data_IF_793850754652
#
_entry.id   IF_793850754652
#
_cell.length_a   1.000
_cell.length_b   1.000
_cell.length_c   1.000
_cell.angle_alpha   90.00
_cell.angle_beta   90.00
_cell.angle_gamma   90.00
#
_symmetry.space_group_name_H-M   'P 1'
#
loop_
_entity.id
_entity.type
_entity.pdbx_description
1 polymer ?
#
# COMPACT_ATOMS: atom_id res chain seq x y z
N UNK A 1 -28.14 -29.95 32.85
CA UNK A 1 -27.40 -29.67 31.21
C UNK A 1 -27.57 -28.86 30.84
N UNK A 2 -26.53 -28.12 30.76
CA UNK A 2 -26.39 -26.43 31.03
C UNK A 2 -25.52 -26.43 29.18
N UNK A 3 -26.73 -25.42 28.41
CA UNK A 3 -27.10 -25.30 27.40
C UNK A 3 -25.63 -24.35 26.86
N UNK A 4 -24.61 -24.69 26.30
CA UNK A 4 -23.34 -23.89 25.99
C UNK A 4 -23.86 -22.32 25.06
N UNK A 5 -24.13 -21.54 25.53
CA UNK A 5 -24.07 -20.46 24.87
C UNK A 5 -23.33 -20.36 23.63
N UNK A 6 -23.52 -20.48 22.16
CA UNK A 6 -22.47 -20.41 21.03
C UNK A 6 -22.48 -18.89 20.90
N UNK A 7 -21.39 -18.26 21.50
CA UNK A 7 -21.22 -17.16 21.27
C UNK A 7 -21.19 -17.02 19.73
N UNK A 8 -21.81 -15.82 18.86
CA UNK A 8 -20.93 -15.98 17.23
C UNK A 8 -19.90 -15.17 17.69
N UNK A 9 -19.07 -16.24 16.62
CA UNK A 9 -17.75 -15.64 16.25
C UNK A 9 -18.01 -14.25 15.40
N UNK A 10 -18.35 -13.39 15.68
CA UNK A 10 -17.87 -12.11 14.83
C UNK A 10 -16.49 -12.40 14.38
N UNK A 11 -16.20 -12.46 13.75
CA UNK A 11 -15.44 -12.27 12.56
C UNK A 11 -14.98 -10.55 12.30
N UNK A 12 -14.06 -9.91 13.48
CA UNK A 12 -13.93 -8.84 13.36
C UNK A 12 -13.90 -8.23 11.68
N UNK A 13 -14.76 -7.47 11.50
CA UNK A 13 -15.44 -7.06 10.10
C UNK A 13 -14.04 -6.50 9.38
N UNK A 14 -12.88 -7.42 8.91
CA UNK A 14 -11.97 -6.07 8.48
C UNK A 14 -12.34 -5.14 7.56
N UNK A 15 -12.35 -3.95 7.77
CA UNK A 15 -12.60 -2.58 6.81
C UNK A 15 -11.66 -2.26 5.56
N UNK A 16 -10.25 -2.55 6.26
CA UNK A 16 -9.11 -1.98 5.78
C UNK A 16 -8.32 -3.43 5.04
N UNK A 17 -7.54 -2.85 3.89
CA UNK A 17 -6.60 -3.71 3.57
C UNK A 17 -5.22 -2.94 3.47
N UNK A 18 -4.37 -3.78 3.35
CA UNK A 18 -3.24 -3.45 3.42
C UNK A 18 -2.46 -3.79 2.08
N UNK A 19 -1.26 -2.79 1.76
CA UNK A 19 -0.51 -3.21 0.31
C UNK A 19 0.76 -2.98 0.50
N UNK A 20 1.57 -3.86 0.71
CA UNK A 20 3.60 -3.00 0.53
C UNK A 20 3.92 -3.13 -0.67
N UNK A 21 4.83 -2.45 -1.19
CA UNK A 21 4.58 -1.39 -2.43
C UNK A 21 6.25 -1.18 -2.56
N UNK A 22 7.27 -2.14 -3.91
CA UNK A 22 8.31 -1.69 -3.39
C UNK A 22 8.28 -0.47 -5.07
N UNK A 23 9.24 0.29 -4.88
CA UNK A 23 9.20 1.76 -5.80
C UNK A 23 10.66 1.95 -6.48
N UNK A 24 10.40 1.80 -7.55
CA UNK A 24 11.64 2.11 -8.22
C UNK A 24 12.02 3.24 -8.85
N UNK A 25 12.87 3.86 -8.53
CA UNK A 25 13.24 5.90 -8.66
C UNK A 25 13.92 5.80 -9.83
N UNK A 26 13.63 7.45 -10.47
CA UNK A 26 15.08 7.34 -11.18
C UNK A 26 16.44 7.76 -11.05
N UNK A 27 16.51 8.27 -9.60
CA UNK A 27 17.58 7.92 -9.06
C UNK A 27 17.23 7.36 -7.48
N UNK A 28 18.99 6.06 -7.69
CA UNK A 28 18.41 5.66 -6.41
C UNK A 28 18.51 6.26 -4.83
N UNK A 29 18.26 5.84 -4.24
CA UNK A 29 17.59 6.29 -2.62
C UNK A 29 17.20 7.24 -2.25
N UNK A 30 16.41 7.88 -3.31
CA UNK A 30 15.69 9.03 -3.03
C UNK A 30 14.49 8.92 -3.07
N UNK A 31 13.97 8.77 -1.68
CA UNK A 31 12.60 8.95 -0.92
C UNK A 31 11.15 9.61 -1.55
N UNK A 32 10.55 9.13 -2.56
CA UNK A 32 9.52 10.12 -3.01
C UNK A 32 8.55 11.03 -1.81
N UNK A 33 8.40 12.07 -1.28
CA UNK A 33 7.22 12.41 -0.31
C UNK A 33 6.23 12.02 -0.73
N UNK A 34 5.20 11.83 0.63
CA UNK A 34 4.24 11.39 0.65
C UNK A 34 2.77 12.32 -0.57
N UNK A 35 3.18 13.17 -1.12
CA UNK A 35 2.29 13.67 -2.05
C UNK A 35 2.35 13.53 -3.36
N UNK A 36 4.47 13.73 -3.74
CA UNK A 36 4.73 12.66 -4.84
C UNK A 36 4.15 11.27 -5.11
N UNK A 37 3.88 10.65 -4.84
CA UNK A 37 3.96 9.23 -4.40
C UNK A 37 2.03 9.08 -4.28
N UNK A 38 1.41 10.06 -3.41
CA UNK A 38 0.01 9.83 -3.96
C UNK A 38 -0.63 10.46 -5.15
N UNK A 39 0.02 11.27 -5.79
CA UNK A 39 -0.24 11.98 -7.05
C UNK A 39 0.12 10.89 -8.33
N UNK A 40 0.85 10.34 -7.75
CA UNK A 40 1.57 9.03 -9.20
C UNK A 40 0.01 7.83 -9.00
N UNK A 41 -0.41 7.58 -7.87
CA UNK A 41 -1.20 6.49 -7.38
C UNK A 41 -2.44 6.94 -8.22
N UNK A 42 -3.06 8.34 -7.81
CA UNK A 42 -4.33 9.13 -8.23
C UNK A 42 -4.37 9.35 -10.09
N UNK A 43 -2.92 9.42 -10.47
CA UNK A 43 -3.08 9.83 -12.07
C UNK A 43 -3.36 8.07 -12.83
N UNK A 44 -2.70 7.57 -12.44
CA UNK A 44 -2.88 5.91 -12.66
C UNK A 44 -4.81 5.29 -12.41
N UNK A 45 -4.74 5.66 -11.33
CA UNK A 45 -6.71 5.82 -11.16
C UNK A 45 -7.56 6.52 -12.10
N UNK A 46 -7.08 7.87 -12.63
CA UNK A 46 -7.61 8.65 -13.78
C UNK A 46 -7.71 8.06 -15.10
N UNK A 47 -6.78 7.32 -15.05
CA UNK A 47 -6.30 6.92 -16.71
C UNK A 47 -6.91 5.84 -16.95
N UNK A 48 -7.24 4.52 -15.72
CA UNK A 48 -7.76 3.51 -15.69
C UNK A 48 -9.70 3.55 -15.87
N UNK A 49 -9.67 4.17 -14.23
CA UNK A 49 -11.16 4.10 -13.69
C UNK A 49 -11.60 5.39 -13.95
N UNK A 50 -11.37 6.95 -14.61
CA UNK A 50 -11.50 7.76 -14.66
C UNK A 50 -11.82 8.97 -13.27
N UNK A 51 -12.15 10.29 -13.23
CA UNK A 51 -12.46 11.20 -11.94
C UNK A 51 -13.60 10.60 -11.30
N UNK A 52 -14.38 9.43 -11.44
CA UNK A 52 -15.02 9.43 -10.08
C UNK A 52 -14.22 8.37 -9.18
N UNK A 53 -13.60 7.64 -9.36
CA UNK A 53 -12.55 6.72 -8.60
C UNK A 53 -11.01 6.92 -8.92
N UNK A 54 -10.89 8.16 -9.30
CA UNK A 54 -9.37 8.73 -9.30
C UNK A 54 -9.31 9.68 -7.67
N UNK A 55 -10.26 9.69 -6.87
CA UNK A 55 -10.52 9.82 -5.29
C UNK A 55 -10.55 8.98 -4.74
N UNK A 56 -10.59 7.78 -4.88
CA UNK A 56 -10.36 6.47 -3.89
C UNK A 56 -9.47 6.55 -2.49
N UNK A 57 -9.89 6.25 -1.24
CA UNK A 57 -9.51 6.77 -0.41
C UNK A 57 -8.71 6.19 0.20
N UNK A 58 -7.08 6.35 0.07
CA UNK A 58 -6.02 5.68 0.23
C UNK A 58 -5.35 6.19 1.02
N UNK A 59 -4.65 5.78 2.20
CA UNK A 59 -3.70 6.44 3.28
C UNK A 59 -1.92 5.98 3.15
N UNK A 60 -1.94 6.58 2.78
CA UNK A 60 0.11 6.55 3.31
C UNK A 60 0.54 5.92 4.56
N UNK A 61 0.73 4.77 4.87
CA UNK A 61 1.27 4.00 6.28
C UNK A 61 2.48 4.89 6.52
N UNK A 62 3.34 4.28 5.77
CA UNK A 62 4.89 4.84 5.59
C UNK A 62 5.35 4.96 4.20
N UNK A 63 6.17 5.43 3.94
CA UNK A 63 7.07 5.51 2.48
C UNK A 63 8.61 5.36 3.02
N UNK A 64 9.83 4.88 2.94
CA UNK A 64 10.87 4.56 2.69
C UNK A 64 11.43 3.96 2.44
N UNK A 65 13.06 4.13 2.37
CA UNK A 65 13.94 3.67 1.82
C UNK A 65 14.63 2.71 3.18
N UNK A 66 14.59 1.20 3.07
CA UNK A 66 15.45 0.25 3.71
C UNK A 66 16.66 -0.07 3.02
N UNK A 67 17.77 0.02 4.21
CA UNK A 67 18.70 -0.16 4.36
C UNK A 67 19.34 -1.74 4.18
N UNK A 68 19.23 -2.19 2.83
CA UNK A 68 19.48 -3.67 2.67
C UNK A 68 20.63 -3.43 1.95
N UNK A 69 21.60 -4.71 1.25
CA UNK A 69 22.38 -4.66 0.64
C UNK A 69 22.60 -3.79 -0.51
N UNK A 70 21.00 -3.78 -1.04
CA UNK A 70 20.81 -3.00 -1.69
C UNK A 70 19.75 -2.31 -1.41
N UNK A 71 19.17 -0.73 -1.33
CA UNK A 71 18.38 0.00 -0.88
C UNK A 71 17.52 0.05 -1.81
N UNK A 72 16.28 -0.33 -1.44
CA UNK A 72 14.72 -0.57 -1.98
C UNK A 72 14.25 0.78 -1.39
N UNK A 73 13.72 1.58 -1.94
CA UNK A 73 12.04 2.42 -1.94
C UNK A 73 11.13 1.86 -1.41
N UNK A 74 10.06 1.52 -0.39
CA UNK A 74 9.48 1.17 -0.34
C UNK A 74 8.23 1.39 0.61
N UNK A 75 6.76 1.26 0.20
CA UNK A 75 5.61 1.80 0.73
C UNK A 75 4.98 1.00 1.17
N UNK A 76 4.60 1.67 2.88
CA UNK A 76 2.79 0.84 2.91
C UNK A 76 1.33 1.76 2.60
N UNK A 77 0.49 1.02 2.29
CA UNK A 77 -0.57 2.01 2.43
C UNK A 77 -1.92 1.25 2.91
N UNK A 78 -2.84 1.45 3.32
CA UNK A 78 -4.63 1.32 3.49
C UNK A 78 -5.37 2.08 2.78
N UNK A 79 -6.21 0.78 2.51
CA UNK A 79 -7.40 1.26 1.36
C UNK A 79 -8.25 0.47 2.03
N UNK A 80 -9.66 1.08 1.71
CA UNK A 80 -10.98 0.09 1.96
C UNK A 80 -10.71 -0.78 0.92
N UNK A 81 -11.38 -2.10 2.11
CA UNK A 81 -11.43 -3.57 1.75
C UNK A 81 -12.33 -3.67 0.17
N UNK A 82 -13.20 -2.48 0.24
CA UNK A 82 -14.13 -2.69 -0.89
C UNK A 82 -13.26 -2.09 -2.61
N UNK A 83 -12.50 -1.32 -2.04
CA UNK A 83 -11.58 -0.74 -2.99
C UNK A 83 -10.42 -1.37 -3.17
N UNK A 84 -9.99 -2.55 -2.43
CA UNK A 84 -8.94 -3.31 -2.77
C UNK A 84 -8.31 -3.77 -4.27
N UNK A 85 -9.33 -4.53 -5.03
CA UNK A 85 -8.81 -4.87 -6.32
C UNK A 85 -8.90 -3.71 -7.39
N UNK A 86 -9.58 -2.68 -7.02
CA UNK A 86 -9.62 -1.62 -8.02
C UNK A 86 -7.99 -0.81 -7.70
N UNK A 87 -7.44 -0.64 -6.20
CA UNK A 87 -6.09 -0.42 -6.57
C UNK A 87 -5.40 -1.07 -6.66
N UNK A 88 -5.26 -2.64 -6.27
CA UNK A 88 -4.59 -3.99 -6.83
C UNK A 88 -4.11 -3.45 -8.60
N UNK A 89 -5.54 -3.44 -9.52
CA UNK A 89 -5.03 -2.89 -10.39
C UNK A 89 -4.43 -2.16 -11.55
N UNK A 90 -4.64 -0.56 -10.44
CA UNK A 90 -4.31 0.08 -10.81
C UNK A 90 -2.69 0.28 -11.02
N UNK A 91 -1.96 0.05 -9.25
CA UNK A 91 -0.75 0.04 -9.27
C UNK A 91 -0.09 -1.44 -10.36
N UNK A 92 -0.63 -2.44 -10.55
CA UNK A 92 -0.25 -3.39 -11.30
C UNK A 92 -0.17 -2.54 -13.56
N UNK A 93 -0.72 -1.58 -13.61
CA UNK A 93 -0.78 -1.39 -14.79
C UNK A 93 -0.20 0.60 -14.82
N UNK A 94 0.55 0.64 -13.85
CA UNK A 94 1.25 1.79 -13.25
C UNK A 94 2.21 2.07 -14.14
N UNK A 95 1.90 3.12 -15.18
CA UNK A 95 3.40 3.25 -16.02
C UNK A 95 3.78 4.79 -15.56
N UNK A 96 5.49 5.14 -15.48
CA UNK A 96 6.33 5.86 -15.30
C UNK A 96 5.37 7.26 -15.97
N UNK A 97 5.40 8.13 -15.05
CA UNK A 97 5.04 8.86 -16.10
C UNK A 97 6.24 10.40 -16.32
N UNK A 98 6.33 10.31 -17.59
CA UNK A 98 7.61 11.54 -17.83
C UNK A 98 7.98 12.67 -17.06
N UNK A 99 9.63 12.41 -16.87
CA UNK A 99 9.79 13.17 -15.80
C UNK A 99 9.49 12.83 -13.96
N UNK A 100 8.95 12.41 -13.87
CA UNK A 100 8.38 11.52 -13.20
C UNK A 100 9.59 10.93 -12.26
N UNK A 101 10.09 11.05 -10.45
CA UNK A 101 10.61 10.41 -9.60
C UNK A 101 10.57 9.13 -9.37
N UNK A 102 9.28 8.47 -9.76
CA UNK A 102 9.01 7.18 -9.70
C UNK A 102 8.92 6.60 -11.19
N UNK A 103 9.64 5.25 -11.56
CA UNK A 103 10.07 4.69 -12.45
C UNK A 103 9.13 3.33 -12.70
N UNK A 104 8.38 3.16 -11.47
CA UNK A 104 7.79 1.58 -11.56
C UNK A 104 7.09 1.88 -10.24
N UNK A 105 6.37 0.55 -9.75
CA UNK A 105 6.08 -0.07 -8.74
C UNK A 105 5.58 -1.51 -8.68
N UNK A 106 6.02 -1.82 -7.55
CA UNK A 106 5.43 -3.58 -7.55
C UNK A 106 4.97 -3.68 -6.41
N UNK A 107 3.88 -5.07 -6.46
CA UNK A 107 3.03 -5.13 -4.95
C UNK A 107 4.22 -6.47 -4.49
N UNK A 108 4.84 -5.96 -3.41
CA UNK A 108 5.01 -7.43 -2.44
C UNK A 108 4.78 -7.91 -1.82
N UNK A 109 3.24 -7.47 -0.74
CA UNK A 109 2.52 -8.25 -0.50
C UNK A 109 1.08 -7.42 -0.28
N UNK A 110 -0.08 -8.45 -0.41
CA UNK A 110 -1.04 -7.35 0.52
C UNK A 110 -2.04 -9.00 1.47
N UNK A 111 -2.42 -7.99 2.80
CA UNK A 111 -2.72 -8.85 3.92
C UNK A 111 -4.13 -7.27 4.18
N UNK A 112 -4.96 -8.47 4.91
CA UNK A 112 -5.96 -7.65 5.45
C UNK A 112 -5.52 -7.26 6.97
N UNK A 113 -4.05 -8.22 7.32
CA UNK A 113 -3.79 -7.50 8.92
C UNK A 113 -2.41 -7.00 9.06
N UNK A 114 -1.94 -5.95 9.39
CA UNK A 114 -1.22 -5.02 9.18
C UNK A 114 -0.05 -5.94 9.63
N UNK A 115 -0.03 -6.55 11.06
CA UNK A 115 1.18 -7.19 11.48
C UNK A 115 1.59 -8.68 10.34
N UNK A 116 0.79 -9.44 9.64
CA UNK A 116 1.85 -10.27 8.55
C UNK A 116 1.82 -9.68 7.71
N UNK A 117 1.53 -8.29 7.29
CA UNK A 117 2.38 -7.36 6.62
C UNK A 117 3.63 -7.29 7.14
N UNK A 118 3.86 -7.57 7.88
CA UNK A 118 5.20 -6.83 8.76
C UNK A 118 6.54 -7.84 9.10
N UNK A 119 5.63 -9.15 9.44
CA UNK A 119 6.10 -10.29 9.95
C UNK A 119 7.79 -10.41 8.69
N UNK A 120 7.42 -10.69 7.54
CA UNK A 120 8.94 -10.66 6.52
C UNK A 120 9.53 -10.15 6.71
N UNK A 121 9.59 -8.58 6.92
CA UNK A 121 10.58 -7.60 7.55
C UNK A 121 10.79 -6.49 8.59
N UNK A 122 11.22 -7.01 9.64
CA UNK A 122 10.96 -6.54 10.57
C UNK A 122 11.40 -5.12 10.47
N UNK A 123 12.25 -4.43 10.07
CA UNK A 123 12.79 -2.96 9.50
C UNK A 123 11.74 -2.37 9.88
N UNK A 124 10.19 -2.37 9.41
CA UNK A 124 9.22 -1.43 8.97
C UNK A 124 8.81 -1.58 10.19
N UNK A 125 8.68 -1.80 10.82
CA UNK A 125 7.73 -1.65 12.20
C UNK A 125 8.31 -0.61 13.13
N UNK A 126 9.61 -0.51 12.87
CA UNK A 126 10.68 0.61 13.49
C UNK A 126 9.96 2.11 13.23
N UNK A 127 9.93 2.11 11.76
CA UNK A 127 9.25 3.32 11.29
C UNK A 127 7.67 3.33 11.63
N UNK A 128 6.89 3.00 11.88
CA UNK A 128 5.98 3.16 12.39
C UNK A 128 5.15 3.44 13.70
N UNK A 129 5.90 3.28 14.32
CA UNK A 129 6.13 4.10 15.99
C UNK A 129 7.07 5.67 15.75
N UNK A 130 6.49 6.37 16.10
CA UNK A 130 6.97 7.94 16.30
C UNK A 130 7.41 7.87 17.82
#
# INVERSE_FOLDING_TARGET
MVQGRQIPQQGLAVMYHYIRLELYTSTPNIVPDELTFRQAITHVLIQLFGTTRAHTHIDVLVIGCMQARIPQVQACIRVDKEDKDLVLAALSAYTPIAGGMITGMSVVKDSSFLPDLAADNWGWIHSLNP
#
